data_IF_465129444248
#
_entry.id   IF_465129444248
#
_cell.length_a   1.000
_cell.length_b   1.000
_cell.length_c   1.000
_cell.angle_alpha   90.00
_cell.angle_beta   90.00
_cell.angle_gamma   90.00
#
_symmetry.space_group_name_H-M   'P 1'
#
loop_
_entity.id
_entity.type
_entity.pdbx_description
1 polymer ?
#
# COMPACT_ATOMS: atom_id res chain seq x y z
N UNK A 1 -3.01 -22.05 10.40
CA UNK A 1 -2.99 -20.71 10.38
C UNK A 1 -2.37 -20.17 11.54
N UNK A 2 -1.74 -19.34 10.77
CA UNK A 2 -2.09 -18.16 10.20
C UNK A 2 -0.84 -17.61 9.13
N UNK A 3 -1.57 -17.61 8.11
CA UNK A 3 -0.31 -16.86 7.03
C UNK A 3 -1.19 -15.49 7.98
N UNK A 4 -0.50 -14.59 8.38
CA UNK A 4 -0.58 -12.88 8.93
C UNK A 4 -1.31 -12.08 8.05
N UNK A 5 -2.40 -12.13 7.89
CA UNK A 5 -2.92 -11.58 5.89
C UNK A 5 -3.29 -10.69 6.98
N UNK A 6 -3.78 -10.47 8.11
CA UNK A 6 -4.45 -8.87 8.77
C UNK A 6 -3.26 -8.08 9.17
N UNK A 7 -2.03 -8.87 9.13
CA UNK A 7 -0.71 -8.19 9.84
C UNK A 7 -0.14 -7.47 8.48
N UNK A 8 -0.21 -8.60 7.47
CA UNK A 8 0.24 -8.28 5.90
C UNK A 8 -0.82 -6.87 5.49
N UNK A 9 -1.96 -6.90 5.46
CA UNK A 9 -3.02 -6.01 4.73
C UNK A 9 -3.09 -4.35 5.56
N UNK A 10 -2.75 -4.65 7.22
CA UNK A 10 -2.53 -3.83 7.83
C UNK A 10 -0.91 -2.64 7.07
N UNK A 11 -0.27 -3.71 7.51
CA UNK A 11 1.01 -3.00 6.46
C UNK A 11 0.82 -2.00 5.16
N UNK A 12 -0.33 -2.50 4.50
CA UNK A 12 -0.76 -2.04 3.71
C UNK A 12 -1.59 -0.49 3.34
N UNK A 13 -2.13 -0.83 4.79
CA UNK A 13 -2.54 0.27 5.42
C UNK A 13 -3.50 1.04 4.53
N UNK A 14 -4.76 0.19 4.05
CA UNK A 14 -5.61 0.68 3.41
C UNK A 14 -6.52 1.34 3.72
N UNK A 15 -7.03 2.64 3.01
CA UNK A 15 -7.81 3.35 3.44
C UNK A 15 -9.62 2.92 3.58
N UNK A 16 -10.07 1.99 3.76
CA UNK A 16 -11.00 1.58 3.75
C UNK A 16 -11.50 1.32 5.38
N UNK A 17 -12.91 2.48 5.38
CA UNK A 17 -13.22 2.39 7.03
C UNK A 17 -13.78 1.03 7.22
N UNK A 18 -14.75 0.75 6.05
CA UNK A 18 -15.35 -0.38 6.52
C UNK A 18 -14.69 -2.00 5.88
N UNK A 19 -13.89 -2.37 6.68
CA UNK A 19 -12.99 -3.55 6.26
C UNK A 19 -12.80 -4.31 7.07
N UNK A 20 -12.61 -5.82 6.56
CA UNK A 20 -12.00 -6.73 8.02
C UNK A 20 -11.54 -7.90 6.75
N UNK A 21 -10.58 -8.79 7.65
CA UNK A 21 -9.72 -10.01 6.82
C UNK A 21 -10.36 -11.18 7.90
N UNK A 22 -10.93 -11.52 7.00
CA UNK A 22 -11.58 -13.19 7.29
C UNK A 22 -10.70 -14.57 6.46
N UNK A 23 -9.68 -15.14 7.12
CA UNK A 23 -8.87 -16.00 6.68
C UNK A 23 -7.27 -15.00 5.50
N UNK A 24 -7.42 -15.61 5.05
CA UNK A 24 -6.19 -14.95 4.00
C UNK A 24 -7.00 -13.88 2.91
N UNK A 25 -8.40 -13.43 3.57
CA UNK A 25 -8.43 -12.58 2.71
C UNK A 25 -9.48 -10.92 2.96
N UNK A 26 -9.08 -10.40 2.75
CA UNK A 26 -9.84 -9.07 2.91
C UNK A 26 -10.73 -8.38 2.44
N UNK A 27 -11.96 -8.16 2.80
CA UNK A 27 -12.93 -7.81 2.14
C UNK A 27 -13.47 -6.24 2.71
N UNK A 28 -13.80 -5.14 1.56
CA UNK A 28 -13.83 -4.12 2.02
C UNK A 28 -15.30 -3.78 1.34
N UNK A 29 -15.85 -2.45 2.23
CA UNK A 29 -16.96 -1.68 1.23
C UNK A 29 -16.48 -0.56 1.11
N UNK A 30 -15.67 0.06 -0.21
CA UNK A 30 -15.25 1.19 -0.30
C UNK A 30 -16.17 2.60 -0.20
N UNK A 31 -17.63 2.24 -0.75
CA UNK A 31 -18.33 3.19 -0.96
C UNK A 31 -19.09 2.59 0.24
N UNK A 32 -19.97 4.01 1.03
CA UNK A 32 -21.08 3.52 2.22
C UNK A 32 -22.30 2.70 1.70
N UNK A 33 -22.66 3.50 0.31
CA UNK A 33 -23.98 3.14 -0.01
C UNK A 33 -24.37 2.39 -1.52
N UNK A 34 -23.09 1.92 -2.15
CA UNK A 34 -23.25 0.69 -2.70
C UNK A 34 -22.96 -0.65 -2.89
N UNK A 35 -23.70 -1.28 -3.97
CA UNK A 35 -23.86 -2.61 -3.95
C UNK A 35 -22.07 -3.42 -4.13
N UNK A 36 -21.43 -2.58 -4.57
CA UNK A 36 -20.29 -3.12 -4.79
C UNK A 36 -19.08 -2.96 -3.36
N UNK A 37 -18.66 -4.53 -3.57
CA UNK A 37 -17.37 -4.76 -2.48
C UNK A 37 -16.18 -5.05 -3.20
N UNK A 38 -15.29 -4.76 -2.23
CA UNK A 38 -13.67 -5.33 -2.94
C UNK A 38 -13.12 -6.10 -2.14
N UNK A 39 -12.43 -7.27 -2.54
CA UNK A 39 -12.28 -8.79 -2.28
C UNK A 39 -10.80 -8.47 -2.79
N UNK A 40 -9.61 -8.66 -1.88
CA UNK A 40 -8.55 -9.09 -1.43
C UNK A 40 -7.59 -10.29 -1.07
N UNK A 41 -6.98 -11.14 -1.86
CA UNK A 41 -6.89 -12.35 -1.73
C UNK A 41 -5.27 -12.50 -2.08
N UNK A 42 -4.69 -13.60 -1.51
CA UNK A 42 -3.16 -13.60 -2.36
C UNK A 42 -3.05 -14.86 -3.29
N UNK A 43 -2.76 -14.14 -4.25
CA UNK A 43 -2.52 -14.93 -5.63
C UNK A 43 -1.55 -16.16 -5.30
N UNK A 44 -1.96 -17.83 -5.33
CA UNK A 44 -1.55 -18.69 -5.21
C UNK A 44 -0.89 -19.16 -6.33
N UNK A 45 0.35 -19.46 -6.31
CA UNK A 45 1.04 -20.43 -7.55
C UNK A 45 1.06 -21.06 -7.64
N UNK A 46 1.77 -22.44 -8.45
CA UNK A 46 1.58 -23.64 -8.77
C UNK A 46 2.20 -24.66 -7.03
N UNK A 47 2.71 -23.73 -6.52
CA UNK A 47 3.21 -24.10 -4.72
C UNK A 47 2.35 -23.74 -3.90
N UNK A 48 1.94 -25.29 -2.75
CA UNK A 48 0.76 -25.13 -1.89
C UNK A 48 1.88 -24.28 -0.75
N UNK A 49 1.08 -22.95 -0.10
CA UNK A 49 1.78 -22.26 0.77
C UNK A 49 2.49 -21.24 0.05
N UNK A 50 2.42 -20.88 -1.15
CA UNK A 50 3.26 -19.66 -1.67
C UNK A 50 2.98 -19.06 -3.03
N UNK A 51 2.78 -17.48 -3.09
CA UNK A 51 1.87 -16.78 -3.39
C UNK A 51 2.38 -15.52 -4.01
N UNK A 52 2.53 -15.34 -5.45
CA UNK A 52 2.78 -14.51 -6.37
C UNK A 52 2.46 -13.25 -6.32
N UNK A 53 1.49 -12.83 -5.34
CA UNK A 53 0.70 -11.49 -5.59
C UNK A 53 -0.90 -11.24 -4.74
N UNK A 54 -1.09 -10.08 -5.20
CA UNK A 54 -2.81 -10.12 -4.85
C UNK A 54 -4.00 -9.85 -6.01
N UNK A 55 -4.59 -10.93 -5.82
CA UNK A 55 -5.83 -11.09 -6.74
C UNK A 55 -7.01 -9.77 -6.10
N UNK A 56 -7.26 -8.74 -6.17
CA UNK A 56 -8.04 -7.91 -6.22
C UNK A 56 -9.49 -8.28 -7.33
N UNK A 57 -10.79 -8.11 -6.48
CA UNK A 57 -11.79 -8.79 -7.39
C UNK A 57 -13.33 -7.37 -6.54
N UNK A 58 -13.66 -6.87 -8.21
CA UNK A 58 -15.01 -6.00 -7.58
C UNK A 58 -16.14 -7.08 -7.52
N UNK A 59 -16.42 -7.15 -6.82
CA UNK A 59 -17.99 -8.18 -6.10
C UNK A 59 -19.58 -7.04 -6.44
N UNK A 60 -20.25 -7.69 -7.18
CA UNK A 60 -21.45 -6.84 -6.33
C UNK A 60 -22.33 -8.10 -6.10
N UNK A 61 -22.93 -7.92 -5.06
CA UNK A 61 -24.27 -8.85 -4.38
C UNK A 61 -24.77 -9.45 -4.95
N UNK A 62 -25.59 -9.09 -6.11
CA UNK A 62 -26.65 -10.05 -6.74
C UNK A 62 -25.77 -10.87 -7.83
N UNK A 63 -24.88 -10.13 -8.84
CA UNK A 63 -24.40 -10.34 -9.93
C UNK A 63 -23.10 -11.29 -9.83
N UNK A 64 -22.36 -11.29 -8.24
CA UNK A 64 -21.17 -12.04 -7.96
C UNK A 64 -19.84 -10.82 -8.68
N UNK A 65 -19.16 -11.73 -9.04
CA UNK A 65 -17.69 -10.73 -9.44
C UNK A 65 -18.15 -10.83 -10.88
N UNK A 66 -17.77 -9.37 -10.90
CA UNK A 66 -17.39 -8.06 -12.23
C UNK A 66 -16.53 -8.02 -12.60
N UNK A 67 -14.96 -7.44 -11.92
CA UNK A 67 -13.92 -7.64 -12.33
C UNK A 67 -12.26 -8.42 -11.66
N UNK A 68 -12.04 -8.79 -11.98
CA UNK A 68 -10.59 -9.01 -10.93
C UNK A 68 -9.29 -8.38 -12.05
N UNK A 69 -8.40 -8.33 -11.10
CA UNK A 69 -6.99 -8.37 -11.51
C UNK A 69 -5.85 -8.76 -10.86
N UNK A 70 -4.70 -9.69 -11.12
CA UNK A 70 -3.51 -9.96 -10.12
C UNK A 70 -2.67 -8.70 -10.52
N UNK A 71 -2.03 -8.32 -9.29
CA UNK A 71 -1.26 -7.48 -8.89
C UNK A 71 -0.37 -8.25 -8.33
N UNK A 72 1.00 -8.88 -9.14
CA UNK A 72 1.80 -9.55 -8.80
C UNK A 72 3.29 -8.96 -7.77
N UNK A 73 3.71 -8.86 -7.14
CA UNK A 73 4.70 -8.98 -5.87
C UNK A 73 6.10 -8.32 -6.97
N UNK A 74 6.39 -9.13 -8.09
CA UNK A 74 7.39 -9.14 -8.88
C UNK A 74 7.71 -7.49 -9.22
N UNK A 75 6.40 -7.02 -10.16
CA UNK A 75 6.06 -5.73 -11.21
C UNK A 75 5.85 -4.71 -9.88
N UNK A 76 5.42 -4.95 -9.04
CA UNK A 76 5.31 -4.29 -7.52
C UNK A 76 6.62 -3.66 -6.58
N UNK A 77 7.20 -4.52 -7.01
CA UNK A 77 8.93 -4.47 -6.61
C UNK A 77 8.36 -4.56 -4.68
N UNK A 78 7.61 -5.53 -4.34
CA UNK A 78 7.14 -5.40 -3.29
C UNK A 78 8.53 -5.97 -2.54
N UNK A 79 8.86 -7.29 -2.85
CA UNK A 79 10.27 -7.67 -2.18
C UNK A 79 11.77 -7.82 -2.82
N UNK A 80 11.80 -6.69 -3.70
CA UNK A 80 12.95 -6.45 -4.18
C UNK A 80 13.82 -6.24 -3.66
N UNK A 81 14.22 -5.83 -1.93
CA UNK A 81 15.33 -5.29 -1.30
C UNK A 81 15.58 -6.61 -0.78
N UNK A 82 14.40 -7.55 0.31
CA UNK A 82 14.46 -8.83 0.49
C UNK A 82 15.32 -9.56 -0.25
N UNK A 83 14.90 -9.86 -1.89
CA UNK A 83 15.41 -10.84 -2.87
C UNK A 83 16.70 -10.74 -3.04
N UNK A 84 17.27 -9.14 -3.03
CA UNK A 84 18.90 -8.90 -3.55
C UNK A 84 19.41 -9.13 -2.24
N UNK A 85 18.82 -8.86 -1.00
CA UNK A 85 19.92 -9.51 0.46
C UNK A 85 20.00 -10.51 0.21
N UNK A 86 18.96 -11.71 -0.55
CA UNK A 86 19.09 -13.09 -0.24
C UNK A 86 19.70 -13.97 -1.90
N UNK A 87 20.41 -12.43 -2.55
CA UNK A 87 20.70 -13.05 -3.77
C UNK A 87 19.89 -13.52 -4.92
N UNK A 88 18.39 -13.88 -5.07
CA UNK A 88 17.57 -14.11 -5.84
C UNK A 88 17.65 -13.10 -6.27
N UNK A 89 17.42 -13.26 -7.92
CA UNK A 89 17.36 -12.66 -9.29
C UNK A 89 15.65 -13.16 -9.74
N UNK A 90 14.90 -12.70 -10.70
CA UNK A 90 14.00 -13.11 -11.57
C UNK A 90 13.88 -14.53 -11.74
N UNK A 91 15.18 -14.57 -12.15
CA UNK A 91 15.02 -16.54 -13.05
C UNK A 91 15.56 -17.20 -11.57
N UNK A 92 15.47 -17.09 -10.78
CA UNK A 92 15.39 -17.67 -9.13
C UNK A 92 13.93 -18.62 -8.59
N UNK A 93 13.77 -19.55 -8.23
CA UNK A 93 12.88 -19.66 -7.62
C UNK A 93 12.40 -19.31 -6.44
N UNK A 94 11.14 -18.49 -6.47
CA UNK A 94 10.95 -18.16 -5.55
C UNK A 94 11.09 -16.18 -4.99
N UNK A 95 11.41 -16.10 -6.35
CA UNK A 95 11.84 -15.14 -6.63
C UNK A 95 10.27 -13.75 -6.15
N UNK A 96 10.48 -12.71 -5.64
CA UNK A 96 9.32 -12.10 -5.58
C UNK A 96 7.80 -12.33 -5.18
N UNK A 97 7.98 -13.94 -4.25
CA UNK A 97 6.96 -14.81 -3.48
C UNK A 97 6.93 -14.43 -2.61
N UNK A 98 5.32 -14.87 -1.82
CA UNK A 98 5.50 -14.49 0.26
C UNK A 98 5.34 -16.33 0.05
N UNK A 99 6.12 -16.47 1.20
CA UNK A 99 5.81 -18.24 1.30
C UNK A 99 5.32 -18.20 3.15
N UNK A 100 4.37 -19.20 3.18
CA UNK A 100 3.42 -18.96 4.36
C UNK A 100 4.43 -20.20 4.82
N UNK A 101 5.25 -20.02 6.23
CA UNK A 101 6.09 -20.80 6.70
C UNK A 101 5.84 -21.72 7.98
N UNK A 102 4.91 -22.90 7.98
CA UNK A 102 4.44 -23.52 8.84
C UNK A 102 5.26 -23.58 10.59
N UNK A 103 6.36 -24.27 10.31
CA UNK A 103 7.42 -24.33 11.10
C UNK A 103 8.60 -23.36 11.79
N UNK A 104 8.00 -22.13 11.45
CA UNK A 104 8.69 -21.19 12.12
C UNK A 104 7.90 -19.79 12.51
N UNK A 105 7.41 -20.30 13.51
CA UNK A 105 6.60 -19.09 14.09
C UNK A 105 6.97 -17.85 14.64
N UNK A 106 8.21 -17.31 14.43
CA UNK A 106 8.94 -16.13 14.61
C UNK A 106 9.57 -15.37 13.25
N UNK A 107 8.87 -16.73 12.09
CA UNK A 107 8.98 -15.79 10.75
C UNK A 107 8.13 -15.08 10.12
N UNK A 108 8.17 -13.67 9.45
CA UNK A 108 7.64 -13.03 9.36
C UNK A 108 7.68 -12.87 7.65
N UNK A 109 6.56 -13.31 6.86
CA UNK A 109 6.80 -13.64 5.29
C UNK A 109 6.88 -12.84 4.69
N UNK A 110 6.21 -11.47 5.04
CA UNK A 110 6.41 -10.19 4.42
C UNK A 110 7.38 -9.06 5.22
N UNK A 111 8.21 -9.68 6.02
CA UNK A 111 9.32 -8.56 6.41
C UNK A 111 9.95 -8.05 5.63
N UNK A 112 10.39 -6.85 5.55
CA UNK A 112 11.53 -6.25 4.28
C UNK A 112 10.12 -5.59 3.11
N UNK A 113 8.63 -5.91 3.19
CA UNK A 113 7.95 -5.87 2.00
C UNK A 113 7.85 -4.19 1.78
N UNK A 114 8.30 -3.84 0.56
CA UNK A 114 7.35 -2.59 0.12
C UNK A 114 6.12 -2.69 -0.39
N UNK A 115 5.68 -1.92 0.33
CA UNK A 115 4.29 -2.09 -0.09
C UNK A 115 3.60 -1.14 -0.69
N UNK A 116 4.65 0.16 -0.92
CA UNK A 116 3.75 1.14 -1.22
C UNK A 116 3.26 0.90 -2.70
N UNK A 117 4.35 1.00 -4.03
CA UNK A 117 3.80 0.16 -5.47
C UNK A 117 2.93 -0.70 -5.24
N UNK A 118 2.19 -1.29 -4.15
CA UNK A 118 1.20 -2.58 -4.41
C UNK A 118 -0.12 -1.63 -3.69
N UNK A 119 0.33 -0.92 -3.24
CA UNK A 119 -0.95 0.10 -2.76
C UNK A 119 -1.24 1.54 -3.91
N UNK A 120 -0.52 1.72 -4.41
CA UNK A 120 -0.54 2.79 -5.67
C UNK A 120 -1.34 2.00 -6.49
N UNK A 121 -1.13 0.75 -6.92
CA UNK A 121 -1.94 -0.13 -7.93
C UNK A 121 -3.07 -0.32 -6.79
N UNK A 122 -3.45 -0.53 -5.89
CA UNK A 122 -4.56 -1.45 -5.28
C UNK A 122 -5.41 0.31 -5.75
N UNK A 123 -4.76 1.67 -5.21
CA UNK A 123 -5.92 2.73 -5.32
C UNK A 123 -6.19 3.09 -6.55
N UNK A 124 -5.06 2.84 -7.78
CA UNK A 124 -5.41 3.08 -9.09
C UNK A 124 -6.92 1.99 -9.72
N UNK A 125 -6.59 0.84 -9.01
CA UNK A 125 -7.43 -0.26 -9.12
C UNK A 125 -9.42 0.11 -8.39
N UNK A 126 -9.24 0.68 -7.15
CA UNK A 126 -10.21 1.30 -6.47
C UNK A 126 -10.67 2.70 -6.76
N UNK A 127 -9.61 3.81 -7.53
CA UNK A 127 -10.38 4.45 -8.23
C UNK A 127 -11.33 4.55 -9.38
N UNK A 128 -11.22 3.53 -9.95
CA UNK A 128 -11.75 3.57 -11.20
C UNK A 128 -13.68 2.44 -10.54
N UNK A 129 -13.29 1.68 -9.73
CA UNK A 129 -14.64 0.86 -9.50
C UNK A 129 -15.19 1.62 -8.30
N UNK A 130 -14.79 2.46 -7.72
CA UNK A 130 -15.14 2.91 -6.38
C UNK A 130 -14.85 4.71 -6.27
N UNK A 131 -15.58 5.51 -6.99
CA UNK A 131 -14.71 6.96 -7.41
C UNK A 131 -15.10 7.71 -5.73
N UNK A 132 -14.44 8.22 -4.95
CA UNK A 132 -14.09 9.16 -4.23
C UNK A 132 -13.71 8.05 -3.01
N UNK A 133 -13.65 7.03 -2.81
CA UNK A 133 -13.31 5.61 -1.80
C UNK A 133 -12.03 6.24 -1.34
N UNK A 134 -10.95 6.68 -2.00
CA UNK A 134 -9.58 6.90 -1.67
C UNK A 134 -9.61 8.47 -1.36
N UNK A 135 -9.25 8.51 0.08
CA UNK A 135 -9.10 10.15 1.16
C UNK A 135 -7.99 10.73 -0.27
N UNK A 136 -8.10 11.89 -0.86
CA UNK A 136 -6.77 12.92 -1.41
C UNK A 136 -5.66 12.75 -0.72
N UNK A 137 -4.60 12.45 -0.98
CA UNK A 137 -3.27 13.07 -0.32
C UNK A 137 -3.38 13.96 0.34
N UNK A 138 -2.75 13.96 1.71
CA UNK A 138 -2.81 15.46 2.53
C UNK A 138 -2.04 16.23 2.06
N UNK A 139 -2.76 17.55 1.47
CA UNK A 139 -1.89 18.88 1.31
C UNK A 139 -0.61 18.47 2.38
N UNK A 140 0.66 18.67 1.17
CA UNK A 140 1.86 18.71 1.86
C UNK A 140 1.90 20.52 2.36
N UNK A 141 2.26 20.15 3.77
CA UNK A 141 2.25 21.65 4.67
C UNK A 141 3.59 22.14 3.76
N UNK A 142 3.04 23.15 3.02
CA UNK A 142 4.07 24.21 2.57
C UNK A 142 4.49 24.64 3.28
N UNK A 143 6.15 23.77 4.31
CA UNK A 143 6.88 25.21 5.28
C UNK A 143 6.78 26.41 5.09
N UNK A 144 6.10 27.03 5.44
CA UNK A 144 6.15 28.51 5.23
C UNK A 144 7.81 28.72 5.83
N UNK A 145 8.55 29.02 4.09
CA UNK A 145 9.49 29.85 3.99
C UNK A 145 9.24 31.18 5.32
N UNK A 146 9.61 31.34 6.34
CA UNK A 146 10.13 31.96 7.09
C UNK A 146 10.99 33.13 6.18
N UNK A 147 10.70 33.91 5.31
CA UNK A 147 11.23 35.32 4.93
C UNK A 147 12.31 35.69 5.78
N UNK A 148 13.33 35.69 5.87
CA UNK A 148 14.35 35.91 6.75
C UNK A 148 14.38 36.98 6.75
N UNK A 149 13.88 38.21 7.75
CA UNK A 149 13.16 39.51 8.07
C UNK A 149 15.28 40.17 8.16
N UNK A 150 15.54 40.65 6.95
CA UNK A 150 17.15 41.03 7.08
C UNK A 150 16.75 42.61 7.96
N UNK A 151 17.61 42.91 8.93
CA UNK A 151 17.42 44.17 9.37
C UNK A 151 18.12 44.74 8.45
N UNK A 152 17.18 45.65 8.65
CA UNK A 152 17.56 47.48 8.19
C UNK A 152 18.47 47.96 8.73
N UNK A 153 19.80 48.34 8.11
CA UNK A 153 20.75 49.38 8.70
C UNK A 153 20.09 50.42 9.21
N UNK A 154 20.78 51.19 10.58
CA UNK A 154 20.43 52.28 11.32
C UNK A 154 20.88 53.66 10.40
N UNK A 155 19.96 54.35 10.06
CA UNK A 155 20.21 55.83 9.81
C UNK A 155 20.57 56.65 10.68
N UNK A 156 21.91 57.00 10.53
CA UNK A 156 22.37 58.29 10.99
C UNK A 156 21.53 59.17 10.86
N UNK A 157 21.58 60.15 12.15
CA UNK A 157 21.20 61.26 12.17
C UNK A 157 21.57 62.55 12.04
N UNK A 158 21.35 63.80 11.40
CA UNK A 158 22.23 64.74 10.84
C UNK A 158 22.13 65.76 12.27
N UNK A 159 23.32 65.85 12.75
CA UNK A 159 23.88 66.92 14.06
C UNK A 159 23.58 68.14 13.59
N UNK A 160 22.66 68.91 14.15
CA UNK A 160 22.00 70.26 13.95
C UNK A 160 22.96 71.53 14.56
N UNK A 161 23.67 72.07 13.95
CA UNK A 161 24.28 72.97 14.43
C UNK A 161 24.28 74.72 14.23
N UNK A 162 23.86 75.36 14.72
CA UNK A 162 23.90 76.50 14.98
C UNK A 162 23.80 77.60 14.09
#
# INVERSE_FOLDING_TARGET
>A
MPMYAREFFAELNLPFADATVVGNTYYATPTAEGPLRLRIDFSPTIRAGEYDGLRLATIHQDRGELDVVHLRFADHKTFDHRDSAYGRTPSTSGYAVLKEHRDAPDWVPWKGAHTNGLRDAIEQYASVWFPGSWPPPAPVRATARTACKVPSPPCSAPSRTR
#
